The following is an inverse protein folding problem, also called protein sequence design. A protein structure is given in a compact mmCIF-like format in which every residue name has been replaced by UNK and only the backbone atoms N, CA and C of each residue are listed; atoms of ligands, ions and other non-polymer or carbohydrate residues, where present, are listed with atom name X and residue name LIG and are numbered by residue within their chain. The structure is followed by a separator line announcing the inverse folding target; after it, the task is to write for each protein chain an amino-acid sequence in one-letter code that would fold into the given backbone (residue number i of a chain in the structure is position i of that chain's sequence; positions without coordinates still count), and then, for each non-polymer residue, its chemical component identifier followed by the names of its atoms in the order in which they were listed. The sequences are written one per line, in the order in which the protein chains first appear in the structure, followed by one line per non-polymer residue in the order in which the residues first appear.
data_IF_199018643309
#
_entry.id   IF_199018643309
#
_cell.length_a   1.000
_cell.length_b   1.000
_cell.length_c   1.000
_cell.angle_alpha   90.00
_cell.angle_beta   90.00
_cell.angle_gamma   90.00
#
_symmetry.space_group_name_H-M   'P 1'
#
loop_
_entity.id
_entity.type
_entity.pdbx_description
1 polymer ?
#
# COMPACT_ATOMS: atom_id res chain seq x y z
N UNK A 1 -7.37 -27.61 19.67
CA UNK A 1 -7.05 -27.26 18.29
C UNK A 1 -7.75 -26.74 17.67
N UNK A 2 -7.67 -25.32 17.49
CA UNK A 2 -8.75 -24.12 16.75
C UNK A 2 -8.25 -24.28 15.62
N UNK A 3 -9.43 -24.19 15.02
CA UNK A 3 -9.37 -24.00 13.32
C UNK A 3 -8.43 -22.81 13.42
N UNK A 4 -7.50 -22.40 12.62
CA UNK A 4 -6.64 -21.15 12.17
C UNK A 4 -7.93 -20.29 11.46
N UNK A 5 -8.26 -19.44 11.74
CA UNK A 5 -8.81 -18.67 10.51
C UNK A 5 -8.75 -17.63 9.49
N UNK A 6 -7.65 -18.46 8.73
CA UNK A 6 -7.22 -18.00 7.84
C UNK A 6 -8.03 -18.23 6.79
N UNK A 7 -7.47 -17.47 5.67
CA UNK A 7 -8.21 -17.23 4.34
C UNK A 7 -7.14 -17.94 3.52
N UNK A 8 -7.78 -19.20 3.17
CA UNK A 8 -7.08 -20.09 2.05
C UNK A 8 -7.06 -19.37 0.59
N UNK A 9 -6.09 -19.00 -0.05
CA UNK A 9 -5.96 -18.93 -1.40
C UNK A 9 -5.61 -19.64 -2.28
N UNK A 10 -6.54 -19.88 -3.27
CA UNK A 10 -5.96 -21.24 -4.63
C UNK A 10 -5.14 -20.41 -5.18
N UNK A 11 -3.95 -21.47 -5.74
CA UNK A 11 -3.18 -21.28 -6.77
C UNK A 11 -3.18 -22.21 -8.31
N UNK A 12 -2.51 -21.13 -9.04
CA UNK A 12 -1.85 -22.27 -10.23
C UNK A 12 -1.14 -22.63 -10.53
N UNK A 13 -0.94 -23.52 -11.47
CA UNK A 13 0.72 -24.18 -11.64
C UNK A 13 2.02 -23.19 -11.38
N UNK A 14 1.61 -22.26 -11.92
CA UNK A 14 2.71 -21.28 -11.63
C UNK A 14 2.52 -20.34 -10.52
N UNK A 15 2.01 -20.38 -9.08
CA UNK A 15 1.62 -19.86 -7.94
C UNK A 15 1.41 -18.79 -7.90
N UNK A 16 0.59 -18.43 -8.97
CA UNK A 16 -0.21 -17.09 -8.60
C UNK A 16 -1.30 -17.56 -8.06
N UNK A 17 -2.24 -16.27 -7.35
CA UNK A 17 -3.69 -16.65 -6.47
C UNK A 17 -4.41 -16.60 -7.71
N UNK A 18 -4.98 -17.16 -7.26
CA UNK A 18 -6.56 -17.41 -8.23
C UNK A 18 -8.08 -17.53 -7.63
N UNK A 19 -9.18 -17.33 -8.57
CA UNK A 19 -10.10 -17.33 -7.72
C UNK A 19 -10.82 -16.27 -6.65
N UNK A 20 -11.94 -16.93 -6.01
CA UNK A 20 -13.08 -15.03 -5.21
C UNK A 20 -11.72 -13.92 -4.10
N UNK A 21 -10.40 -15.80 -3.80
CA UNK A 21 -10.11 -15.16 -2.43
C UNK A 21 -8.67 -14.60 -3.24
N UNK A 22 -8.52 -14.22 -4.41
CA UNK A 22 -6.98 -13.86 -4.92
C UNK A 22 -7.87 -12.24 -5.08
N UNK A 23 -9.23 -11.56 -4.93
CA UNK A 23 -10.17 -10.50 -4.94
C UNK A 23 -9.64 -10.19 -3.87
N UNK A 24 -10.01 -10.84 -2.47
CA UNK A 24 -10.41 -10.49 -1.33
C UNK A 24 -8.64 -10.18 -0.52
N UNK A 25 -7.66 -10.83 -1.26
CA UNK A 25 -6.12 -10.31 -1.08
C UNK A 25 -5.92 -9.22 -1.36
N UNK A 26 -6.04 -9.14 -2.75
CA UNK A 26 -5.89 -7.82 -3.32
C UNK A 26 -6.24 -6.55 -2.60
N UNK A 27 -7.45 -6.75 -2.51
CA UNK A 27 -8.41 -5.69 -1.30
C UNK A 27 -7.57 -5.62 0.10
N UNK A 28 -7.38 -6.33 0.28
CA UNK A 28 -6.81 -6.37 1.82
C UNK A 28 -5.40 -5.69 1.83
N UNK A 29 -4.53 -5.60 0.36
CA UNK A 29 -3.38 -5.37 0.35
C UNK A 29 -3.62 -3.55 0.38
N UNK A 30 -4.41 -3.47 -0.45
CA UNK A 30 -4.95 -2.30 -0.74
C UNK A 30 -4.94 -1.25 0.76
N UNK A 31 -5.96 -1.65 1.49
CA UNK A 31 -6.25 -1.49 2.83
C UNK A 31 -4.41 -1.22 3.99
N UNK A 32 -4.04 -2.85 3.53
CA UNK A 32 -2.67 -2.28 4.67
C UNK A 32 -1.45 -1.83 3.67
N UNK A 33 -1.06 -1.64 2.83
CA UNK A 33 -0.14 -0.28 2.05
C UNK A 33 -0.38 0.83 1.97
N UNK A 34 -2.10 1.01 2.49
CA UNK A 34 -2.86 2.45 2.56
C UNK A 34 -1.82 2.87 4.42
N UNK A 35 -2.65 1.93 5.24
CA UNK A 35 -2.36 2.29 6.53
C UNK A 35 -0.51 2.12 7.33
N UNK A 36 0.20 1.64 6.60
CA UNK A 36 1.77 0.72 7.25
C UNK A 36 2.73 0.88 5.88
N UNK A 37 2.69 1.48 5.01
CA UNK A 37 3.66 1.77 3.88
C UNK A 37 3.66 3.37 3.92
N UNK A 38 4.47 4.10 4.56
CA UNK A 38 4.96 5.60 4.79
C UNK A 38 4.76 6.25 2.89
N UNK A 39 4.04 6.77 2.48
CA UNK A 39 4.11 7.84 1.33
C UNK A 39 5.07 8.36 0.99
N UNK A 40 5.62 8.05 1.65
CA UNK A 40 7.28 9.38 1.27
C UNK A 40 7.97 8.34 0.22
N UNK A 41 7.67 6.76 0.18
CA UNK A 41 8.43 5.72 -0.61
C UNK A 41 7.95 5.71 -2.12
N UNK A 42 8.97 6.35 -2.96
CA UNK A 42 8.20 6.36 -4.61
C UNK A 42 8.62 5.60 -5.22
N UNK A 43 9.68 4.31 -4.83
CA UNK A 43 9.69 3.39 -5.28
C UNK A 43 9.72 2.07 -4.22
N UNK A 44 8.95 0.72 -4.47
CA UNK A 44 8.67 -0.28 -4.06
C UNK A 44 10.56 -1.03 -3.19
N UNK A 45 11.46 -0.86 -4.53
CA UNK A 45 12.65 -1.61 -4.43
C UNK A 45 13.10 -0.25 -3.06
N UNK A 46 12.77 1.04 -2.33
CA UNK A 46 13.46 1.99 -1.72
C UNK A 46 12.85 1.64 -0.62
N UNK A 47 11.63 0.79 -0.39
CA UNK A 47 10.78 0.52 0.71
C UNK A 47 11.68 -0.59 1.66
N UNK A 48 12.02 0.23 3.06
CA UNK A 48 12.93 -0.98 4.18
C UNK A 48 12.44 -1.96 4.12
N UNK A 49 13.65 -3.26 4.35
CA UNK A 49 13.33 -4.85 4.33
C UNK A 49 12.72 -5.29 5.43
N UNK A 50 12.69 -4.44 6.92
CA UNK A 50 11.85 -4.57 8.00
C UNK A 50 10.49 -4.34 7.85
N UNK A 51 10.12 -3.09 7.25
CA UNK A 51 8.87 -2.85 6.53
C UNK A 51 7.92 -4.01 5.65
N UNK A 52 8.73 -4.64 4.47
CA UNK A 52 8.69 -5.47 3.88
C UNK A 52 8.22 -6.82 4.44
N UNK A 53 8.74 -7.43 5.55
CA UNK A 53 8.55 -8.38 6.47
C UNK A 53 7.78 -8.36 7.29
N UNK A 54 7.52 -7.47 7.98
CA UNK A 54 6.84 -7.15 9.05
C UNK A 54 5.22 -7.21 8.19
N UNK A 55 5.31 -6.60 7.12
CA UNK A 55 4.00 -6.58 6.35
C UNK A 55 3.90 -8.40 5.63
N UNK A 56 4.60 -8.67 5.42
CA UNK A 56 4.54 -10.36 4.21
C UNK A 56 4.09 -10.87 5.68
N UNK A 57 5.01 -11.00 6.98
CA UNK A 57 4.55 -11.79 7.91
C UNK A 57 2.72 -11.70 8.75
N UNK A 58 2.41 -10.21 8.67
CA UNK A 58 0.64 -10.17 8.44
C UNK A 58 0.03 -10.59 7.30
N UNK A 59 0.91 -10.69 6.77
CA UNK A 59 -0.42 -11.25 5.50
C UNK A 59 -0.27 -12.82 5.51
N UNK A 60 0.89 -13.20 6.17
CA UNK A 60 0.97 -14.55 6.18
C UNK A 60 0.19 -15.94 7.78
N UNK A 61 -0.51 -14.24 8.48
CA UNK A 61 -1.09 -14.47 10.04
C UNK A 61 -2.42 -14.38 9.34
N UNK A 62 -2.71 -13.89 8.10
CA UNK A 62 -4.03 -13.99 7.59
C UNK A 62 -4.58 -14.87 6.63
N UNK A 63 -4.02 -15.18 6.01
CA UNK A 63 -3.57 -15.63 4.47
C UNK A 63 -2.53 -16.63 4.53
N UNK A 64 -3.29 -18.39 4.34
CA UNK A 64 -2.49 -19.11 3.85
C UNK A 64 -1.60 -19.07 2.61
N UNK A 65 -0.53 -18.21 3.02
CA UNK A 65 0.46 -18.02 1.52
C UNK A 65 1.67 -18.61 1.74
N UNK A 66 1.73 -19.30 0.59
CA UNK A 66 3.13 -19.62 0.33
C UNK A 66 4.10 -18.93 -0.28
N UNK A 67 5.59 -19.29 0.11
CA UNK A 67 6.32 -18.19 -0.14
C UNK A 67 6.78 -18.43 -1.70
N UNK A 68 6.23 -19.20 -2.56
CA UNK A 68 6.16 -18.90 -3.93
C UNK A 68 5.64 -17.71 -4.23
N UNK A 69 4.30 -17.67 -3.59
CA UNK A 69 4.04 -16.17 -3.98
C UNK A 69 4.20 -14.81 -3.03
N UNK A 70 5.33 -14.54 -2.62
CA UNK A 70 6.19 -13.76 -1.86
C UNK A 70 6.03 -12.40 -3.26
N UNK A 71 6.90 -12.73 -4.15
CA UNK A 71 7.47 -12.01 -4.79
C UNK A 71 6.07 -10.89 -5.64
N UNK A 72 5.10 -11.91 -6.29
CA UNK A 72 3.77 -11.49 -6.74
C UNK A 72 3.07 -10.58 -5.62
N UNK A 73 3.07 -10.88 -4.18
CA UNK A 73 2.04 -10.24 -3.58
C UNK A 73 3.01 -9.26 -3.46
N UNK A 74 4.65 -8.97 -3.06
CA UNK A 74 5.12 -7.62 -2.95
C UNK A 74 5.12 -6.40 -4.31
N UNK A 75 5.09 -7.11 -5.43
CA UNK A 75 4.94 -6.78 -6.73
C UNK A 75 3.42 -5.67 -6.54
N UNK A 76 2.40 -6.63 -5.90
CA UNK A 76 0.96 -5.98 -6.22
C UNK A 76 1.29 -5.02 -4.90
N UNK A 77 1.62 -5.29 -4.00
CA UNK A 77 1.93 -3.72 -2.94
C UNK A 77 2.65 -2.26 -3.41
N UNK A 78 3.74 -2.81 -4.06
CA UNK A 78 4.41 -1.77 -4.84
C UNK A 78 3.49 -1.22 -5.96
N UNK A 79 2.60 -1.87 -6.93
CA UNK A 79 1.38 -1.55 -7.82
C UNK A 79 0.59 -0.20 -7.00
N UNK A 80 0.05 -0.84 -6.08
CA UNK A 80 -1.26 -0.59 -4.83
C UNK A 80 -0.07 0.95 -4.33
N UNK A 81 0.91 0.77 -3.80
CA UNK A 81 1.63 1.96 -3.27
C UNK A 81 1.57 3.82 -4.15
N UNK A 82 2.31 2.91 -5.57
CA UNK A 82 2.16 3.80 -6.45
C UNK A 82 0.90 4.25 -7.21
N UNK A 83 -0.06 3.21 -6.86
CA UNK A 83 -1.83 4.00 -7.45
C UNK A 83 -2.19 4.72 -6.37
N UNK A 84 -1.79 4.56 -4.73
CA UNK A 84 -2.43 5.22 -4.14
C UNK A 84 -1.63 6.76 -3.85
N UNK A 85 0.01 7.10 -4.55
CA UNK A 85 0.23 7.98 -4.22
C UNK A 85 0.12 8.93 -5.03
N UNK A 86 -0.18 8.61 -6.25
CA UNK A 86 -0.86 8.94 -7.96
C UNK A 86 -2.20 9.66 -7.58
N UNK A 87 -3.09 8.80 -7.23
CA UNK A 87 -4.38 9.71 -6.37
C UNK A 87 -4.25 10.62 -5.47
N UNK A 88 -3.56 10.65 -4.41
CA UNK A 88 -3.07 11.29 -3.52
C UNK A 88 -2.53 12.62 -4.22
N UNK A 89 -1.71 12.54 -5.20
CA UNK A 89 -0.91 13.81 -5.91
C UNK A 89 -1.98 14.32 -6.67
N UNK A 90 -2.97 13.58 -7.77
CA UNK A 90 -3.95 14.23 -9.04
C UNK A 90 -5.23 15.14 -7.68
N UNK A 91 -5.56 14.26 -7.14
CA UNK A 91 -7.30 14.63 -6.49
C UNK A 91 -6.80 15.47 -5.28
N UNK A 92 -5.60 15.79 -4.35
CA UNK A 92 -5.43 16.45 -3.35
C UNK A 92 -4.57 17.26 -3.65
N UNK A 93 -3.72 17.25 -3.81
CA UNK A 93 -2.56 18.37 -4.22
C UNK A 93 -2.50 19.16 -5.00
N UNK A 94 -2.46 18.55 -6.49
CA UNK A 94 -2.29 19.40 -7.28
C UNK A 94 -4.02 20.04 -7.61
N UNK A 95 -5.09 19.34 -7.42
CA UNK A 95 -6.24 19.86 -7.54
C UNK A 95 -6.23 20.79 -6.82
N UNK A 96 -5.78 21.36 -5.74
CA UNK A 96 -5.37 22.57 -4.37
C UNK A 96 -4.46 23.25 -4.63
N UNK A 97 -3.61 22.85 -5.91
CA UNK A 97 -2.38 23.59 -6.00
C UNK A 97 -2.15 25.45 -5.04
N UNK A 98 -3.45 25.98 -5.34
CA UNK A 98 -3.51 27.23 -5.35
C UNK A 98 -4.09 27.61 -4.12
N UNK A 99 -4.65 26.97 -2.85
CA UNK A 99 -5.02 26.51 -1.84
C UNK A 99 -3.82 26.08 -1.02
N UNK A 100 -2.92 26.43 -0.36
CA UNK A 100 -2.21 25.88 0.12
C UNK A 100 -1.69 25.60 1.70
N UNK A 101 -3.04 26.27 1.92
CA UNK A 101 -3.92 25.97 3.42
C UNK A 101 -4.86 24.58 3.42
N UNK A 102 -5.23 24.33 2.42
CA UNK A 102 -6.35 23.06 2.61
C UNK A 102 -5.09 21.70 2.42
N UNK A 103 -3.58 22.04 2.55
CA UNK A 103 -2.58 21.13 1.72
C UNK A 103 -2.04 21.07 3.36
N UNK A 104 -2.32 22.01 4.38
CA UNK A 104 -1.66 21.50 5.49
C UNK A 104 -1.91 20.39 6.95
N UNK A 105 -3.10 19.31 5.85
CA UNK A 105 -2.95 18.35 7.13
C UNK A 105 -3.38 17.09 5.47
N UNK A 106 -3.35 15.77 6.06
CA UNK A 106 -4.22 14.86 5.11
C UNK A 106 -5.54 14.89 4.71
N UNK A 107 -5.78 14.36 3.89
CA UNK A 107 -7.23 14.15 3.48
C UNK A 107 -8.08 13.23 5.37
N UNK A 108 -9.21 13.88 5.23
CA UNK A 108 -9.79 13.24 6.53
C UNK A 108 -10.69 11.76 6.25
N UNK A 109 -10.45 11.11 4.99
CA UNK A 109 -10.11 9.44 4.43
C UNK A 109 -8.65 9.05 5.05
N UNK A 110 -7.64 9.73 4.85
CA UNK A 110 -6.23 8.80 5.18
C UNK A 110 -5.71 10.04 6.35
N UNK A 111 -6.09 10.13 7.53
CA UNK A 111 -5.85 10.88 8.53
C UNK A 111 -4.56 9.73 9.23
N UNK A 112 -4.49 8.97 8.86
CA UNK A 112 -3.75 7.57 9.10
C UNK A 112 -2.23 8.43 8.82
N UNK A 113 -2.28 8.95 7.67
CA UNK A 113 -0.99 9.39 7.48
C UNK A 113 -0.21 10.29 8.50
N UNK A 114 1.12 10.65 8.62
CA UNK A 114 1.62 10.89 9.48
C UNK A 114 2.10 12.75 8.75
N UNK A 115 1.51 13.77 9.71
CA UNK A 115 1.83 14.89 9.27
C UNK A 115 3.40 15.51 8.71
N UNK A 116 4.12 14.96 9.25
CA UNK A 116 5.59 15.11 8.91
C UNK A 116 5.33 14.33 7.52
N UNK A 117 5.03 13.40 7.14
CA UNK A 117 5.19 12.37 5.50
C UNK A 117 4.32 12.97 4.65
N UNK A 118 3.35 13.11 5.06
CA UNK A 118 2.44 14.35 4.46
C UNK A 118 3.00 15.59 3.71
N UNK A 119 2.74 16.42 4.88
CA UNK A 119 4.10 17.68 4.51
C UNK A 119 5.05 17.77 3.27
N UNK A 120 5.94 16.54 3.54
CA UNK A 120 7.58 16.30 2.96
C UNK A 120 7.04 15.56 1.68
N UNK A 121 5.69 14.74 0.88
CA UNK A 121 4.92 14.49 0.14
C UNK A 121 4.08 15.72 -0.63
N UNK A 122 3.77 16.75 -0.20
CA UNK A 122 3.21 17.48 -0.44
C UNK A 122 4.19 18.70 -1.20
N UNK A 123 5.49 18.96 -0.55
CA UNK A 123 6.53 19.75 -0.78
C UNK A 123 7.82 18.83 -1.87
N UNK A 124 7.15 17.71 -2.32
CA UNK A 124 7.75 17.09 -2.95
C UNK A 124 7.16 17.38 -4.30
N UNK A 125 5.80 16.80 -4.37
CA UNK A 125 4.74 16.98 -5.68
C UNK A 125 4.76 18.73 -6.26
N UNK A 126 4.89 19.37 -5.52
CA UNK A 126 4.59 21.07 -5.69
C UNK A 126 6.04 21.05 -6.44
N UNK A 127 7.42 20.58 -5.83
CA UNK A 127 8.37 21.02 -6.16
C UNK A 127 9.30 19.95 -7.85
N UNK A 128 8.97 18.90 -8.01
CA UNK A 128 8.69 18.20 -9.02
C UNK A 128 7.67 18.79 -9.97
N UNK A 129 7.48 18.85 -11.27
CA UNK A 129 6.60 18.92 -12.31
C UNK A 129 6.45 17.09 -12.37
N UNK A 130 5.69 16.42 -12.23
CA UNK A 130 5.70 14.56 -11.92
C UNK A 130 5.48 14.01 -13.11
#
# INVERSE_FOLDING_TARGET
RGASDQTEVMYNSYGVPVGNKRNDLRNYIGVIVRERVPIIYDDWRKVALDIKETLWTHFQEKFKLSLKVKTQVFKWMGITLRGFRCKLANEYILSNANNLSSLKKPPLEYEGIRKEDWKSFVDKILSEDF
#
